data_IF_446320484624
#
_entry.id   IF_446320484624
#
_cell.length_a   1.000
_cell.length_b   1.000
_cell.length_c   1.000
_cell.angle_alpha   90.00
_cell.angle_beta   90.00
_cell.angle_gamma   90.00
#
_symmetry.space_group_name_H-M   'P 1'
#
loop_
_entity.id
_entity.type
_entity.pdbx_description
1 polymer ?
#
# COMPACT_ATOMS: atom_id res chain seq x y z
N UNK A 1 35.71 1.75 14.49
CA UNK A 1 35.23 0.07 14.50
C UNK A 1 34.95 0.03 12.53
N UNK A 2 36.14 -0.58 12.07
CA UNK A 2 35.57 -0.43 10.68
C UNK A 2 35.53 -2.09 10.13
N UNK A 3 33.94 -2.15 9.52
CA UNK A 3 33.61 -3.55 9.37
C UNK A 3 34.19 -3.91 8.28
N UNK A 4 34.42 -5.37 8.06
CA UNK A 4 35.17 -6.08 7.13
C UNK A 4 34.11 -6.14 6.14
N UNK A 5 34.28 -6.47 4.54
CA UNK A 5 34.04 -5.89 3.77
C UNK A 5 34.30 -7.91 2.94
N UNK A 6 33.19 -8.64 3.11
CA UNK A 6 33.07 -9.82 2.47
C UNK A 6 32.08 -9.80 1.74
N UNK A 7 32.47 -10.25 0.16
CA UNK A 7 31.41 -10.29 -0.80
C UNK A 7 31.02 -9.56 -1.22
N UNK A 8 30.91 -8.21 -0.62
CA UNK A 8 30.64 -6.87 -1.15
C UNK A 8 29.58 -6.32 0.24
N UNK A 9 29.38 -6.90 0.91
CA UNK A 9 28.26 -6.66 2.34
C UNK A 9 28.74 -6.44 3.64
N UNK A 10 28.42 -5.41 4.23
CA UNK A 10 29.34 -4.93 5.60
C UNK A 10 29.17 -6.39 6.49
N UNK A 11 30.60 -6.81 6.96
CA UNK A 11 30.37 -7.12 8.36
C UNK A 11 30.46 -6.79 9.15
N UNK A 12 29.45 -6.64 10.81
CA UNK A 12 29.26 -5.93 11.43
C UNK A 12 29.42 -6.70 13.14
N UNK A 13 30.88 -6.71 13.28
CA UNK A 13 31.50 -7.37 14.76
C UNK A 13 30.50 -6.91 16.16
N UNK A 14 29.97 -7.83 16.50
CA UNK A 14 28.97 -7.73 17.94
C UNK A 14 29.52 -8.16 19.21
N UNK A 15 30.50 -9.18 19.15
CA UNK A 15 31.98 -8.99 20.17
C UNK A 15 32.99 -9.65 19.59
N UNK A 16 33.37 -10.67 20.41
CA UNK A 16 34.99 -11.12 19.90
C UNK A 16 35.17 -12.45 19.03
N UNK A 17 33.45 -13.14 19.70
CA UNK A 17 32.83 -14.07 18.48
C UNK A 17 32.22 -14.30 17.56
N UNK A 18 30.99 -13.02 17.77
CA UNK A 18 30.10 -12.82 17.11
C UNK A 18 29.76 -11.93 15.96
N UNK A 19 29.68 -12.21 14.88
CA UNK A 19 29.84 -11.59 13.56
C UNK A 19 28.05 -11.27 12.72
N UNK A 20 27.32 -10.21 12.71
CA UNK A 20 26.19 -9.91 12.11
C UNK A 20 26.61 -9.49 10.86
N UNK A 21 25.94 -10.78 9.53
CA UNK A 21 25.87 -10.41 8.39
C UNK A 21 24.61 -9.91 7.63
N UNK A 22 24.27 -9.83 6.69
CA UNK A 22 22.65 -9.04 5.89
C UNK A 22 22.65 -10.16 5.64
N UNK A 23 21.31 -10.71 5.17
CA UNK A 23 20.91 -12.48 4.59
C UNK A 23 20.28 -11.72 3.79
N UNK A 24 19.01 -11.44 4.21
CA UNK A 24 18.21 -10.91 3.35
C UNK A 24 17.11 -10.12 3.73
N UNK A 25 16.26 -9.45 2.56
CA UNK A 25 15.36 -8.03 2.61
C UNK A 25 14.35 -8.48 2.68
N UNK A 26 13.65 -8.68 3.90
CA UNK A 26 12.09 -9.36 4.07
C UNK A 26 11.00 -8.14 3.65
N UNK A 27 11.01 -6.85 3.70
CA UNK A 27 10.12 -6.02 3.24
C UNK A 27 10.67 -4.57 3.39
N UNK A 28 9.92 -3.54 2.69
CA UNK A 28 9.76 -2.32 2.33
C UNK A 28 9.15 -1.42 2.88
N UNK A 29 9.36 -0.29 3.32
CA UNK A 29 8.18 0.48 3.56
C UNK A 29 8.33 1.62 3.46
N UNK A 30 7.17 2.92 3.20
CA UNK A 30 7.95 4.20 2.98
C UNK A 30 6.92 4.67 4.17
N UNK A 31 7.98 5.64 4.76
CA UNK A 31 7.59 6.53 5.96
C UNK A 31 6.38 7.51 5.81
N UNK A 32 6.20 7.96 6.17
CA UNK A 32 5.50 9.13 6.67
C UNK A 32 5.98 10.47 5.76
N UNK A 33 7.02 10.48 6.35
CA UNK A 33 8.49 11.55 5.53
C UNK A 33 8.94 11.30 3.75
N UNK A 34 8.27 9.96 3.71
CA UNK A 34 7.95 9.91 1.72
C UNK A 34 9.47 9.06 1.46
N UNK A 35 10.39 8.38 2.86
CA UNK A 35 11.20 7.99 2.61
C UNK A 35 11.05 6.54 2.42
N UNK A 36 12.13 5.96 2.09
CA UNK A 36 12.32 4.40 1.61
C UNK A 36 13.01 3.63 2.94
N UNK A 37 12.22 2.69 3.43
CA UNK A 37 13.23 1.88 4.67
C UNK A 37 12.94 0.58 4.19
N UNK A 38 14.25 -0.49 4.08
CA UNK A 38 14.24 -1.76 3.83
C UNK A 38 13.87 -2.74 5.64
N UNK A 39 13.57 -3.77 5.37
CA UNK A 39 13.81 -4.31 6.80
C UNK A 39 14.65 -5.39 6.70
N UNK A 40 15.72 -5.66 6.89
CA UNK A 40 16.75 -6.23 6.66
C UNK A 40 17.09 -7.63 8.07
N UNK A 41 17.01 -8.88 7.21
CA UNK A 41 17.01 -9.66 8.08
C UNK A 41 19.17 -10.01 7.98
N UNK A 42 19.22 -9.82 9.26
CA UNK A 42 20.80 -9.48 9.86
C UNK A 42 20.80 -11.49 10.47
N UNK A 43 21.91 -12.45 9.60
CA UNK A 43 22.28 -13.82 11.07
C UNK A 43 23.42 -13.14 11.63
N UNK A 44 22.82 -13.57 12.90
CA UNK A 44 24.46 -13.44 13.95
C UNK A 44 24.63 -14.55 14.04
N UNK A 45 26.45 -14.64 13.56
CA UNK A 45 26.66 -15.85 13.75
C UNK A 45 28.30 -16.09 14.12
N UNK A 46 27.93 -17.23 15.27
CA UNK A 46 29.57 -17.24 15.47
C UNK A 46 30.51 -17.83 14.74
N UNK A 47 31.86 -17.31 14.50
CA UNK A 47 33.17 -17.35 13.43
C UNK A 47 33.10 -19.08 13.87
N UNK A 48 32.45 -19.73 13.83
CA UNK A 48 33.40 -21.27 13.80
C UNK A 48 33.00 -22.46 12.64
N UNK A 49 33.69 -22.67 11.77
CA UNK A 49 33.48 -23.71 10.80
C UNK A 49 33.34 -25.30 11.74
N UNK A 50 32.60 -26.56 11.63
CA UNK A 50 32.45 -27.64 11.95
C UNK A 50 31.15 -28.02 13.16
N UNK A 51 30.36 -29.11 12.67
CA UNK A 51 29.88 -29.55 13.47
C UNK A 51 28.49 -29.78 13.97
N UNK A 52 27.34 -30.52 13.30
CA UNK A 52 25.99 -31.06 13.32
C UNK A 52 26.03 -30.65 15.02
N UNK A 53 24.62 -29.65 14.86
CA UNK A 53 23.80 -29.38 16.53
C UNK A 53 22.28 -28.25 15.99
N UNK A 54 21.43 -28.72 15.99
CA UNK A 54 20.32 -27.54 16.44
C UNK A 54 20.83 -26.44 17.10
N UNK A 55 21.71 -25.39 16.20
CA UNK A 55 22.25 -24.47 17.16
C UNK A 55 21.25 -23.31 16.43
N UNK A 56 20.32 -22.67 17.59
CA UNK A 56 19.09 -21.94 17.01
C UNK A 56 20.08 -20.28 16.26
N UNK A 57 20.39 -20.53 15.45
CA UNK A 57 20.87 -19.05 14.54
C UNK A 57 19.90 -17.92 14.94
N UNK A 58 20.56 -17.20 15.44
CA UNK A 58 19.50 -15.94 16.41
C UNK A 58 19.71 -14.92 14.85
N UNK A 59 18.39 -14.31 14.43
CA UNK A 59 18.21 -13.44 13.56
C UNK A 59 18.28 -12.18 13.76
N UNK A 60 18.30 -11.06 13.57
CA UNK A 60 18.04 -9.52 14.10
C UNK A 60 17.46 -8.75 13.25
N UNK A 61 16.45 -8.10 13.08
CA UNK A 61 15.74 -7.99 12.54
C UNK A 61 15.78 -6.04 12.30
N UNK A 62 16.61 -5.55 11.31
CA UNK A 62 16.64 -4.15 11.46
C UNK A 62 16.06 -3.51 10.48
N UNK A 63 15.70 -2.05 10.19
CA UNK A 63 14.72 -1.55 9.39
C UNK A 63 16.12 -0.43 9.08
N UNK A 64 16.64 -0.22 7.53
CA UNK A 64 17.72 0.91 7.35
C UNK A 64 17.11 1.12 6.30
N UNK A 65 17.35 2.73 6.18
CA UNK A 65 17.23 3.95 5.41
C UNK A 65 18.03 3.12 3.82
N UNK A 66 17.03 3.66 2.72
CA UNK A 66 17.56 3.60 1.17
C UNK A 66 19.07 3.70 1.36
N UNK A 67 19.70 4.81 1.92
CA UNK A 67 21.31 5.13 1.63
C UNK A 67 21.94 4.09 2.49
N UNK A 68 21.59 3.60 3.89
CA UNK A 68 22.31 2.43 4.46
C UNK A 68 22.17 1.37 3.69
N UNK A 69 20.85 0.96 2.81
CA UNK A 69 21.14 -0.54 2.32
C UNK A 69 22.45 -0.33 1.32
N UNK A 70 22.20 0.88 0.50
CA UNK A 70 23.32 1.11 -0.66
C UNK A 70 24.56 0.48 0.06
N UNK A 71 25.06 0.93 0.93
CA UNK A 71 26.31 1.57 1.52
C UNK A 71 26.50 0.02 2.67
N UNK A 72 25.92 -0.74 2.81
CA UNK A 72 25.74 -1.77 2.84
C UNK A 72 25.70 -3.37 2.94
N UNK A 73 24.89 -3.38 2.29
CA UNK A 73 24.11 -4.79 1.03
C UNK A 73 23.96 -4.26 -0.22
N UNK A 74 24.30 -3.59 -1.08
CA UNK A 74 23.86 -3.40 -2.24
C UNK A 74 23.93 -4.83 -3.08
N UNK A 75 24.19 -5.48 -2.80
CA UNK A 75 23.85 -6.85 -3.28
C UNK A 75 22.23 -7.85 -3.24
N UNK A 76 21.77 -7.21 -1.99
CA UNK A 76 20.08 -7.82 -1.16
C UNK A 76 19.23 -7.22 -2.37
N UNK A 77 19.60 -5.47 -2.52
CA UNK A 77 18.52 -5.23 -3.81
C UNK A 77 18.11 -5.31 -4.99
N UNK A 78 19.60 -6.25 -5.44
CA UNK A 78 19.32 -7.24 -6.98
C UNK A 78 19.28 -8.42 -6.83
N UNK A 79 18.51 -8.85 -6.25
CA UNK A 79 18.50 -10.27 -6.45
C UNK A 79 16.50 -10.66 -5.47
N UNK A 80 15.89 -10.11 -6.78
CA UNK A 80 14.34 -11.12 -6.45
C UNK A 80 14.40 -12.46 -7.15
N UNK A 81 14.92 -13.37 -6.66
CA UNK A 81 14.07 -14.48 -6.86
C UNK A 81 12.87 -14.77 -6.01
N UNK A 82 11.96 -14.93 -7.36
CA UNK A 82 10.78 -15.87 -7.06
C UNK A 82 10.88 -17.08 -6.66
N UNK A 83 10.39 -17.06 -5.17
CA UNK A 83 9.78 -18.04 -4.78
C UNK A 83 8.63 -18.13 -3.86
N UNK A 84 7.14 -19.00 -4.22
CA UNK A 84 5.98 -18.73 -4.29
C UNK A 84 5.83 -19.51 -3.11
N UNK A 85 5.52 -18.89 -1.94
CA UNK A 85 4.50 -19.09 -0.96
C UNK A 85 3.26 -17.94 -0.74
N UNK A 86 2.29 -17.60 -0.94
CA UNK A 86 0.83 -17.80 -0.67
C UNK A 86 0.47 -16.36 0.30
N UNK A 87 0.17 -15.58 -0.56
CA UNK A 87 -0.26 -14.15 -0.01
C UNK A 87 -1.70 -14.44 1.24
N UNK A 88 -0.85 -14.04 2.32
CA UNK A 88 -1.93 -13.71 3.51
C UNK A 88 -1.96 -12.03 3.40
N UNK A 89 -3.07 -11.66 3.27
CA UNK A 89 -3.39 -9.82 3.09
C UNK A 89 -3.85 -9.04 4.15
N UNK A 90 -2.48 -8.51 4.17
CA UNK A 90 -2.23 -7.24 5.27
C UNK A 90 -2.32 -5.72 4.35
N UNK A 91 -3.75 -5.54 4.07
CA UNK A 91 -3.63 -4.05 4.08
C UNK A 91 -2.64 -3.00 4.48
N UNK A 92 -2.49 -2.21 4.42
CA UNK A 92 -2.75 -1.30 2.87
C UNK A 92 -1.69 0.10 2.68
N UNK A 93 -2.29 0.30 1.78
CA UNK A 93 -1.33 1.91 1.19
C UNK A 93 -0.34 1.98 0.74
N UNK A 94 -0.54 1.91 -1.01
CA UNK A 94 -0.66 2.67 -1.75
C UNK A 94 1.02 3.51 -2.71
N UNK A 95 1.72 2.73 -3.42
CA UNK A 95 1.67 3.71 -4.71
C UNK A 95 2.25 3.00 -6.23
N UNK A 96 1.14 3.60 -6.69
CA UNK A 96 1.15 3.63 -8.11
C UNK A 96 2.45 2.88 -8.91
N UNK A 97 1.76 1.60 -9.79
CA UNK A 97 2.18 1.02 -10.89
C UNK A 97 0.68 1.35 -11.44
N UNK A 98 1.33 1.56 -12.84
CA UNK A 98 0.08 2.13 -14.07
C UNK A 98 -1.18 1.28 -13.91
N UNK A 99 -2.44 1.85 -13.30
CA UNK A 99 -3.32 0.81 -13.84
C UNK A 99 -3.57 1.03 -15.22
N UNK A 100 -3.71 -0.16 -16.13
CA UNK A 100 -3.54 -0.54 -17.39
C UNK A 100 -5.01 0.21 -18.05
N UNK A 101 -5.23 1.13 -18.63
CA UNK A 101 -6.56 1.82 -19.18
C UNK A 101 -7.32 0.94 -19.26
N UNK A 102 -7.15 -0.68 -19.22
CA UNK A 102 -8.24 -1.95 -19.53
C UNK A 102 -9.02 -2.00 -18.42
N UNK A 103 -8.09 -2.31 -17.13
CA UNK A 103 -8.33 -2.58 -15.68
C UNK A 103 -8.55 -1.25 -14.85
N UNK A 104 -8.70 -0.52 -15.28
CA UNK A 104 -9.39 1.29 -14.90
C UNK A 104 -10.83 0.74 -15.72
N UNK A 105 -11.06 0.14 -16.64
CA UNK A 105 -12.27 0.89 -17.35
C UNK A 105 -13.33 -0.59 -16.60
N UNK A 106 -12.32 -1.85 -16.47
CA UNK A 106 -13.33 -3.10 -15.53
C UNK A 106 -13.69 -2.63 -14.30
N UNK A 107 -12.99 -1.78 -13.82
CA UNK A 107 -13.40 -1.53 -12.28
C UNK A 107 -14.69 -0.16 -12.35
N UNK A 108 -14.58 0.94 -13.54
CA UNK A 108 -15.23 1.57 -13.73
C UNK A 108 -17.08 0.88 -14.02
N UNK A 109 -16.87 0.09 -14.75
CA UNK A 109 -18.10 -0.90 -14.86
C UNK A 109 -18.80 -1.46 -13.74
N UNK A 110 -17.91 -1.52 -13.30
CA UNK A 110 -17.63 -2.43 -11.30
C UNK A 110 -18.71 -2.06 -10.70
N UNK A 111 -18.28 -0.35 -10.55
CA UNK A 111 -18.59 0.94 -10.15
C UNK A 111 -19.75 0.96 -10.53
N UNK A 112 -20.09 1.12 -11.90
CA UNK A 112 -21.77 1.51 -12.55
C UNK A 112 -22.43 0.10 -12.02
N UNK A 113 -22.39 -1.18 -11.55
CA UNK A 113 -23.01 -2.17 -11.61
C UNK A 113 -23.50 -2.59 -10.28
N UNK A 114 -22.38 -1.92 -9.14
CA UNK A 114 -22.60 -1.66 -7.51
C UNK A 114 -23.54 -0.87 -6.94
N UNK A 115 -23.28 0.18 -7.98
CA UNK A 115 -24.60 1.39 -7.36
C UNK A 115 -25.58 0.83 -7.75
N UNK A 116 -25.67 0.89 -9.41
CA UNK A 116 -27.03 -0.15 -9.68
C UNK A 116 -27.82 -1.11 -8.37
N UNK A 117 -26.81 -2.15 -8.16
CA UNK A 117 -27.17 -3.12 -7.22
C UNK A 117 -27.66 -2.43 -5.95
N UNK A 118 -27.21 -1.39 -5.55
CA UNK A 118 -27.31 -1.16 -4.09
C UNK A 118 -28.49 0.25 -4.53
N UNK A 119 -28.73 0.61 -5.79
CA UNK A 119 -30.33 1.51 -5.65
C UNK A 119 -31.21 0.30 -5.67
N UNK A 120 -31.00 -0.84 -6.82
CA UNK A 120 -32.11 -2.12 -6.67
C UNK A 120 -32.80 -2.79 -4.90
N UNK A 121 -31.47 -2.81 -4.42
CA UNK A 121 -31.66 -3.12 -3.29
C UNK A 121 -32.33 -2.20 -1.87
N UNK A 122 -31.91 -0.59 -1.94
CA UNK A 122 -33.04 0.34 -1.58
C UNK A 122 -34.27 0.09 -1.73
N UNK A 123 -34.34 -0.06 -2.85
CA UNK A 123 -35.83 0.55 -3.33
C UNK A 123 -36.58 -0.72 -2.95
N UNK A 124 -36.45 -1.89 -2.75
CA UNK A 124 -36.78 -3.32 -2.28
C UNK A 124 -36.74 -3.32 -0.69
N UNK A 125 -37.73 -2.59 -0.21
CA UNK A 125 -38.34 -2.38 1.41
C UNK A 125 -37.98 -3.46 2.39
N UNK A 126 -37.78 -4.81 2.33
CA UNK A 126 -37.92 -5.52 3.28
C UNK A 126 -36.03 -6.29 3.17
N UNK A 127 -35.93 -6.34 4.68
CA UNK A 127 -34.87 -7.71 4.80
C UNK A 127 -33.42 -7.62 4.22
N UNK A 128 -32.88 -7.12 3.32
CA UNK A 128 -31.27 -7.24 2.88
C UNK A 128 -30.77 -6.67 3.41
N UNK A 129 -30.42 -6.21 4.75
CA UNK A 129 -29.80 -5.53 5.22
C UNK A 129 -28.75 -5.48 4.77
N UNK A 130 -27.77 -7.34 4.76
CA UNK A 130 -27.01 -8.17 4.87
C UNK A 130 -26.02 -7.64 3.50
N UNK A 131 -27.04 -7.51 2.17
CA UNK A 131 -26.41 -7.91 1.06
C UNK A 131 -26.38 -6.42 0.48
N UNK A 132 -27.03 -5.12 1.10
CA UNK A 132 -26.90 -3.89 0.98
C UNK A 132 -24.92 -3.48 1.51
N UNK A 133 -25.41 -4.32 2.90
CA UNK A 133 -24.16 -3.78 3.77
C UNK A 133 -22.96 -4.51 3.08
N UNK A 134 -23.07 -5.52 2.46
CA UNK A 134 -21.74 -5.91 1.89
C UNK A 134 -21.28 -5.07 0.01
N UNK A 135 -22.69 -5.07 -0.04
CA UNK A 135 -22.51 -3.82 -1.41
C UNK A 135 -21.46 -2.82 -1.25
N UNK A 136 -21.85 -1.97 -0.35
CA UNK A 136 -21.56 -0.93 0.67
C UNK A 136 -19.99 -0.93 0.77
N UNK A 137 -20.43 -1.93 2.10
CA UNK A 137 -18.32 -2.21 1.66
C UNK A 137 -17.51 -2.60 0.67
N UNK A 138 -18.03 -3.37 -0.35
CA UNK A 138 -16.98 -3.15 -1.29
C UNK A 138 -16.77 -1.95 -2.50
N UNK A 139 -18.41 -1.04 -2.35
CA UNK A 139 -18.17 -0.07 -2.98
C UNK A 139 -17.31 0.73 -2.27
N UNK A 140 -17.19 0.70 -0.63
CA UNK A 140 -16.28 1.70 -0.22
C UNK A 140 -14.67 1.47 -0.71
N UNK A 141 -14.19 0.02 -1.06
CA UNK A 141 -12.57 0.07 -1.40
C UNK A 141 -12.48 0.59 -2.54
N UNK A 142 -13.81 1.17 -3.77
CA UNK A 142 -13.47 1.73 -4.51
C UNK A 142 -13.44 2.99 -4.27
N UNK A 143 -13.87 4.05 -3.19
CA UNK A 143 -14.15 5.29 -2.63
C UNK A 143 -12.58 5.68 -2.87
N UNK A 144 -11.42 4.71 -1.83
CA UNK A 144 -10.77 5.05 -1.94
C UNK A 144 -9.56 5.32 -2.96
N UNK A 145 -10.00 5.46 -4.28
CA UNK A 145 -9.24 4.58 -5.78
C UNK A 145 -10.05 6.56 -6.33
N UNK A 146 -8.84 7.29 -6.45
CA UNK A 146 -8.85 8.94 -6.38
C UNK A 146 -8.99 8.38 -8.38
N UNK A 147 -8.93 7.81 -8.80
CA UNK A 147 -9.44 7.79 -10.38
C UNK A 147 -10.61 6.94 -11.06
N UNK A 148 -11.30 6.98 -9.79
CA UNK A 148 -13.02 6.41 -9.99
C UNK A 148 -14.09 7.16 -9.78
N UNK A 149 -13.89 8.35 -8.86
CA UNK A 149 -14.48 9.90 -8.51
C UNK A 149 -15.36 9.86 -9.33
N UNK A 150 -14.62 10.16 -9.94
CA UNK A 150 -15.70 10.77 -11.85
C UNK A 150 -16.73 9.94 -11.62
N UNK A 151 -16.67 8.97 -12.17
CA UNK A 151 -17.84 7.70 -12.08
C UNK A 151 -18.35 7.21 -10.70
N UNK A 152 -18.21 7.91 -9.79
CA UNK A 152 -18.88 7.99 -8.56
C UNK A 152 -20.22 9.01 -8.64
N UNK A 153 -19.37 9.89 -9.31
CA UNK A 153 -20.26 11.51 -9.68
C UNK A 153 -21.23 11.17 -10.91
N UNK A 154 -20.74 10.84 -11.51
CA UNK A 154 -21.94 10.36 -13.20
C UNK A 154 -22.50 9.64 -12.80
N UNK A 155 -22.61 8.09 -11.98
CA UNK A 155 -23.54 7.09 -11.34
C UNK A 155 -24.50 7.64 -10.68
N UNK A 156 -24.67 8.76 -10.35
CA UNK A 156 -25.19 9.41 -8.81
C UNK A 156 -24.84 8.60 -7.53
N UNK A 157 -23.82 7.69 -7.53
CA UNK A 157 -23.80 7.42 -6.43
C UNK A 157 -23.67 7.86 -5.04
N UNK A 158 -23.03 9.35 -4.98
CA UNK A 158 -23.29 10.46 -4.16
C UNK A 158 -24.46 10.62 -3.46
N UNK A 159 -25.80 10.83 -4.45
CA UNK A 159 -27.64 10.76 -3.80
C UNK A 159 -27.62 9.52 -3.11
N UNK A 160 -27.11 8.44 -3.60
CA UNK A 160 -27.48 7.10 -3.14
C UNK A 160 -26.39 7.19 -1.46
N UNK A 161 -25.81 7.73 -1.62
CA UNK A 161 -24.86 7.74 0.09
C UNK A 161 -25.76 8.84 1.10
N UNK A 162 -26.03 9.61 -0.03
CA UNK A 162 -26.83 10.45 0.62
C UNK A 162 -28.17 10.04 1.62
N UNK A 163 -28.98 9.08 0.45
CA UNK A 163 -29.92 8.31 0.89
C UNK A 163 -29.78 7.38 2.06
N UNK A 164 -28.23 6.55 2.15
CA UNK A 164 -27.98 6.03 3.42
C UNK A 164 -27.61 6.29 4.41
N UNK A 165 -26.99 7.67 4.56
CA UNK A 165 -27.05 8.41 5.53
C UNK A 165 -28.48 8.58 6.50
N UNK A 166 -29.47 8.30 6.25
CA UNK A 166 -30.87 8.53 6.56
C UNK A 166 -31.40 7.49 6.84
N UNK A 167 -30.44 5.95 6.76
CA UNK A 167 -30.86 4.71 7.28
C UNK A 167 -30.36 4.45 8.53
N UNK A 168 -31.61 3.32 9.08
CA UNK A 168 -31.63 3.19 10.40
C UNK A 168 -30.23 2.53 11.05
N UNK A 169 -29.57 1.56 9.99
CA UNK A 169 -28.56 0.83 10.34
C UNK A 169 -27.42 1.90 10.64
N UNK A 170 -26.91 2.08 11.69
CA UNK A 170 -25.28 2.85 12.10
C UNK A 170 -24.26 2.47 11.02
N UNK A 171 -24.15 1.30 10.91
CA UNK A 171 -22.92 0.61 10.38
C UNK A 171 -22.59 1.33 8.78
N UNK A 172 -24.44 1.27 8.69
CA UNK A 172 -24.13 2.09 6.93
C UNK A 172 -24.00 2.99 6.97
N UNK A 173 -24.45 3.94 7.91
CA UNK A 173 -24.23 5.20 8.03
C UNK A 173 -22.92 5.55 8.37
N UNK A 174 -22.31 5.05 9.29
CA UNK A 174 -20.88 5.16 9.42
C UNK A 174 -20.13 4.88 7.73
N UNK A 175 -20.56 3.82 7.30
CA UNK A 175 -19.67 3.29 6.36
C UNK A 175 -20.31 4.30 5.02
N UNK A 176 -21.26 5.08 4.74
CA UNK A 176 -21.21 6.39 3.42
C UNK A 176 -20.82 7.17 4.49
N UNK A 177 -20.39 7.74 5.22
CA UNK A 177 -19.86 8.61 6.06
C UNK A 177 -18.86 9.05 5.66
N UNK A 178 -17.49 7.82 5.86
CA UNK A 178 -16.49 7.31 5.50
C UNK A 178 -15.73 7.77 3.96
N UNK A 179 -16.70 6.74 2.75
CA UNK A 179 -17.22 7.18 2.09
C UNK A 179 -17.31 8.64 1.06
N UNK A 180 -18.40 8.90 1.34
CA UNK A 180 -17.99 10.73 1.17
C UNK A 180 -17.14 11.53 1.21
N UNK A 181 -15.96 11.46 3.00
CA UNK A 181 -15.11 11.82 3.32
C UNK A 181 -14.18 11.66 2.34
N UNK A 182 -13.66 10.42 1.43
CA UNK A 182 -12.82 9.64 1.00
C UNK A 182 -12.58 10.17 -0.55
N UNK A 183 -14.00 9.98 -0.84
CA UNK A 183 -14.22 10.72 -2.24
C UNK A 183 -14.25 12.20 -2.47
N UNK A 184 -13.99 12.95 -1.38
CA UNK A 184 -14.42 14.64 -1.32
C UNK A 184 -12.17 15.05 -0.84
N UNK A 185 -11.74 13.78 -0.19
CA UNK A 185 -10.85 14.30 -0.33
C UNK A 185 -9.81 13.86 -1.42
N UNK A 186 -10.26 13.23 -2.37
CA UNK A 186 -9.65 12.54 -3.82
C UNK A 186 -9.91 13.90 -4.66
N UNK A 187 -11.34 14.47 -4.70
CA UNK A 187 -11.81 15.08 -5.40
C UNK A 187 -10.99 16.72 -5.15
N UNK A 188 -10.87 16.83 -4.05
CA UNK A 188 -9.47 17.94 -3.85
C UNK A 188 -8.12 17.90 -3.99
N UNK A 189 -7.98 16.08 -4.11
CA UNK A 189 -6.76 16.28 -4.76
C UNK A 189 -6.24 15.98 -5.54
N UNK A 190 -7.39 15.81 -6.53
CA UNK A 190 -7.43 15.52 -8.00
C UNK A 190 -6.78 16.83 -8.75
N UNK A 191 -7.19 17.57 -7.77
CA UNK A 191 -7.41 19.74 -8.51
C UNK A 191 -5.85 19.75 -8.33
N UNK A 192 -5.14 19.28 -7.35
CA UNK A 192 -3.61 19.62 -7.59
C UNK A 192 -2.80 19.42 -9.06
N UNK A 193 -3.42 18.34 -9.34
CA UNK A 193 -2.47 17.63 -10.74
C UNK A 193 -2.92 18.73 -11.87
N UNK A 194 -3.93 19.98 -12.07
CA UNK A 194 -4.26 20.58 -13.19
C UNK A 194 -3.54 22.05 -12.90
N UNK A 195 -2.20 22.31 -12.39
CA UNK A 195 -1.80 24.02 -12.44
C UNK A 195 -1.77 24.11 -13.80
N UNK A 196 -2.36 25.16 -14.69
CA UNK A 196 -1.30 25.13 -15.81
C UNK A 196 -0.25 25.29 -15.99
N UNK A 197 0.65 25.10 -16.23
CA UNK A 197 2.02 25.71 -16.97
C UNK A 197 1.54 26.62 -17.70
N UNK A 198 2.44 27.81 -17.61
CA UNK A 198 2.08 29.29 -17.91
C UNK A 198 2.85 30.21 -17.58
N UNK A 199 3.99 30.55 -17.62
CA UNK A 199 3.84 31.60 -18.31
C UNK A 199 6.08 31.89 -18.28
N UNK A 200 6.31 31.74 -19.34
CA UNK A 200 7.82 31.93 -19.79
C UNK A 200 7.65 33.67 -18.93
N UNK A 201 8.88 34.22 -18.40
CA UNK A 201 9.24 35.12 -18.33
C UNK A 201 10.05 36.26 -20.08
N UNK A 202 9.53 36.84 -20.50
CA UNK A 202 10.09 37.17 -21.71
C UNK A 202 11.33 38.31 -21.82
N UNK A 203 12.29 37.92 -22.32
CA UNK A 203 13.74 38.28 -22.30
C UNK A 203 13.53 39.67 -22.10
N UNK A 204 14.39 40.65 -21.54
CA UNK A 204 14.93 41.84 -20.84
C UNK A 204 16.28 41.86 -20.71
N UNK A 205 16.41 43.00 -21.82
CA UNK A 205 18.05 44.00 -21.97
C UNK A 205 18.79 43.10 -23.05
#
# INVERSE_FOLDING_TARGET
MAGERRSGNLLVQLGPKLQAYPEELIRQRRTHDGQTEYLIRWCVGGSNSSTSGETKQENILMWMSTEDVYANCPMLLGKRKTDAQRPLPTQEKKQQGGTDAVELSDMKEDVKNLVRRARKQMAKKSDYSISITHTIHVLSAYAGIGSLVGVFKETGALNLLMELLCNKETQTRRSAGKMLRALASHDAGNVERFAPLGHQPAAGG
#
